data_IF_194939330544
#
_entry.id   IF_194939330544
#
_cell.length_a   1.000
_cell.length_b   1.000
_cell.length_c   1.000
_cell.angle_alpha   90.00
_cell.angle_beta   90.00
_cell.angle_gamma   90.00
#
_symmetry.space_group_name_H-M   'P 1'
#
loop_
_entity.id
_entity.type
_entity.pdbx_description
1 polymer ?
#
# COMPACT_ATOMS: atom_id res chain seq x y z
N UNK A 1 -1.72 -4.22 -86.88
CA UNK A 1 -1.57 -2.78 -85.72
C UNK A 1 -3.13 -3.62 -84.84
N UNK A 2 -4.01 -3.51 -84.76
CA UNK A 2 -4.98 -3.67 -83.59
C UNK A 2 -5.13 -4.37 -82.76
N UNK A 3 -4.69 -6.18 -83.32
CA UNK A 3 -4.52 -6.63 -81.59
C UNK A 3 -3.26 -6.61 -81.25
N UNK A 4 -2.39 -5.85 -81.33
CA UNK A 4 -1.22 -4.98 -79.99
C UNK A 4 -1.99 -3.92 -79.83
N UNK A 5 -2.83 -3.24 -79.67
CA UNK A 5 -3.19 -1.97 -79.32
C UNK A 5 -4.41 -3.27 -78.12
N UNK A 6 -5.05 -3.66 -78.65
CA UNK A 6 -6.47 -4.63 -77.67
C UNK A 6 -5.50 -5.24 -76.32
N UNK A 7 -4.59 -5.97 -76.57
CA UNK A 7 -3.55 -6.26 -75.62
C UNK A 7 -2.72 -5.73 -74.81
N UNK A 8 -2.58 -4.23 -74.86
CA UNK A 8 -1.98 -3.27 -74.10
C UNK A 8 -3.04 -2.62 -73.62
N UNK A 9 -3.96 -2.34 -73.76
CA UNK A 9 -5.15 -1.66 -73.05
C UNK A 9 -5.79 -2.68 -71.45
N UNK A 10 -5.85 -4.07 -72.30
CA UNK A 10 -6.09 -4.91 -70.98
C UNK A 10 -4.73 -5.16 -70.02
N UNK A 11 -3.72 -5.36 -70.44
CA UNK A 11 -2.45 -5.14 -69.40
C UNK A 11 -2.10 -3.74 -68.71
N UNK A 12 -2.72 -2.58 -68.99
CA UNK A 12 -3.04 -1.56 -68.43
C UNK A 12 -3.36 -1.35 -67.28
N UNK A 13 -4.63 -2.14 -67.74
CA UNK A 13 -6.39 -2.04 -67.15
C UNK A 13 -5.79 -3.15 -65.58
N UNK A 14 -4.61 -4.07 -65.77
CA UNK A 14 -4.91 -5.40 -65.17
C UNK A 14 -3.78 -4.90 -64.13
N UNK A 15 -2.49 -4.00 -64.45
CA UNK A 15 -1.36 -3.25 -63.43
C UNK A 15 -2.40 -2.38 -63.03
N UNK A 16 -2.96 -1.18 -63.24
CA UNK A 16 -3.87 -0.32 -62.10
C UNK A 16 -4.39 -1.36 -61.54
N UNK A 17 -5.50 -2.62 -61.19
CA UNK A 17 -6.31 -2.81 -60.68
C UNK A 17 -5.24 -3.26 -59.10
N UNK A 18 -4.17 -4.45 -59.93
CA UNK A 18 -3.17 -4.80 -59.17
C UNK A 18 -2.63 -3.76 -58.05
N UNK A 19 -2.07 -2.45 -58.75
CA UNK A 19 -1.62 -1.47 -58.16
C UNK A 19 -2.58 -1.32 -56.72
N UNK A 20 -3.78 -0.80 -56.92
CA UNK A 20 -4.90 -0.76 -56.07
C UNK A 20 -5.07 -1.37 -55.27
N UNK A 21 -4.97 -2.64 -55.29
CA UNK A 21 -4.63 -4.34 -54.51
C UNK A 21 -3.95 -4.07 -53.55
N UNK A 22 -2.98 -4.08 -53.90
CA UNK A 22 -1.71 -3.91 -52.74
C UNK A 22 -1.40 -2.41 -52.22
N UNK A 23 -1.95 -1.30 -52.75
CA UNK A 23 -2.16 -0.15 -51.74
C UNK A 23 -2.92 -0.34 -50.31
N UNK A 24 -4.55 -0.67 -50.85
CA UNK A 24 -5.24 -1.08 -49.81
C UNK A 24 -4.74 -2.24 -48.88
N UNK A 25 -3.83 -3.35 -49.38
CA UNK A 25 -3.73 -4.15 -47.95
C UNK A 25 -2.38 -3.46 -47.30
N UNK A 26 -1.41 -2.67 -48.28
CA UNK A 26 -0.22 -1.76 -47.17
C UNK A 26 -1.24 -0.49 -46.45
N UNK A 27 -2.31 -0.34 -46.83
CA UNK A 27 -3.27 0.85 -46.04
C UNK A 27 -3.87 0.04 -44.82
N UNK A 28 -4.17 -1.07 -45.30
CA UNK A 28 -5.16 -2.18 -43.53
C UNK A 28 -4.21 -2.65 -42.77
N UNK A 29 -2.69 -2.84 -43.24
CA UNK A 29 -1.47 -3.28 -42.43
C UNK A 29 -0.91 -2.44 -41.86
N UNK A 30 -0.66 -0.99 -42.28
CA UNK A 30 -0.11 0.43 -41.59
C UNK A 30 -1.33 0.56 -40.71
N UNK A 31 -2.68 0.72 -40.52
CA UNK A 31 -3.21 1.07 -39.95
C UNK A 31 -3.67 -0.08 -38.70
N UNK A 32 -3.37 -1.43 -39.01
CA UNK A 32 -3.58 -2.60 -37.85
C UNK A 32 -2.13 -1.99 -37.15
N UNK A 33 -0.94 -2.09 -38.10
CA UNK A 33 0.21 -2.15 -36.87
C UNK A 33 0.11 -0.40 -35.67
N UNK A 34 0.03 0.30 -36.58
CA UNK A 34 -0.37 1.56 -35.92
C UNK A 34 -1.39 1.65 -34.94
N UNK A 35 -2.17 1.36 -35.32
CA UNK A 35 -3.60 1.04 -34.00
C UNK A 35 -3.52 0.48 -33.43
N UNK A 36 -2.70 -0.99 -33.75
CA UNK A 36 -2.44 -2.12 -31.90
C UNK A 36 -1.05 -1.47 -31.47
N UNK A 37 -0.09 -1.15 -32.15
CA UNK A 37 1.35 -0.89 -31.84
C UNK A 37 0.83 0.70 -31.09
N UNK A 38 0.19 1.15 -31.07
CA UNK A 38 0.51 2.67 -30.66
C UNK A 38 -0.78 2.81 -29.67
N UNK A 39 -2.01 2.41 -29.65
CA UNK A 39 -2.80 2.30 -28.94
C UNK A 39 -3.42 1.48 -28.25
N UNK A 40 -3.23 -0.23 -28.46
CA UNK A 40 -3.79 -1.39 -27.67
C UNK A 40 -2.53 -1.56 -26.66
N UNK A 41 -1.50 -1.59 -27.43
CA UNK A 41 -0.57 -2.42 -26.44
C UNK A 41 -0.24 -1.40 -24.94
N UNK A 42 0.32 -0.02 -25.45
CA UNK A 42 0.27 0.41 -23.81
C UNK A 42 -0.56 0.31 -22.94
N UNK A 43 -2.15 0.54 -23.34
CA UNK A 43 -3.08 -0.05 -22.05
C UNK A 43 -3.21 -1.33 -22.13
N UNK A 44 -2.81 -2.62 -22.60
CA UNK A 44 -2.75 -3.66 -22.03
C UNK A 44 -1.77 -3.75 -21.05
N UNK A 45 -0.26 -3.27 -21.35
CA UNK A 45 0.69 -3.15 -20.96
C UNK A 45 0.43 -2.54 -19.48
N UNK A 46 -0.30 -1.24 -19.27
CA UNK A 46 -0.17 -0.68 -18.10
C UNK A 46 -1.50 -1.46 -17.35
N UNK A 47 -2.19 -1.97 -17.64
CA UNK A 47 -3.69 -2.70 -17.07
C UNK A 47 -2.67 -4.00 -16.65
N UNK A 48 -1.88 -4.88 -17.13
CA UNK A 48 -0.77 -6.03 -16.59
C UNK A 48 -0.37 -5.70 -15.30
N UNK A 49 0.65 -4.13 -15.43
CA UNK A 49 1.34 -3.75 -14.44
C UNK A 49 0.67 -3.57 -13.37
N UNK A 50 -0.75 -2.77 -13.96
CA UNK A 50 -1.34 -2.66 -12.48
C UNK A 50 -2.39 -3.94 -11.84
N UNK A 51 -2.33 -4.64 -12.64
CA UNK A 51 -2.31 -6.01 -11.94
C UNK A 51 -1.74 -6.52 -10.90
N UNK A 52 -0.10 -6.23 -11.71
CA UNK A 52 0.83 -6.84 -10.89
C UNK A 52 1.39 -6.22 -9.31
N UNK A 53 0.76 -5.30 -9.73
CA UNK A 53 0.81 -3.94 -8.26
C UNK A 53 0.13 -3.70 -7.41
N UNK A 54 -1.58 -4.17 -7.90
CA UNK A 54 -2.34 -4.80 -6.75
C UNK A 54 -2.16 -6.03 -6.51
N UNK A 55 -1.55 -7.36 -6.86
CA UNK A 55 -1.08 -8.06 -6.04
C UNK A 55 -0.35 -8.19 -5.06
N UNK A 56 1.05 -7.09 -5.47
CA UNK A 56 2.02 -6.81 -5.00
C UNK A 56 1.65 -6.02 -3.42
N UNK A 57 0.19 -4.76 -3.32
CA UNK A 57 -0.12 -3.93 -2.60
C UNK A 57 0.85 -2.58 -2.68
N UNK A 58 1.12 -2.63 -4.20
CA UNK A 58 1.84 -1.19 -4.51
C UNK A 58 0.84 -0.29 -4.82
N UNK A 59 0.37 -0.40 -5.54
CA UNK A 59 -0.94 0.39 -6.13
C UNK A 59 -1.83 0.80 -5.45
N UNK A 60 -1.77 1.86 -5.40
CA UNK A 60 -3.07 3.06 -4.05
C UNK A 60 -4.25 3.54 -5.42
N UNK A 61 -3.67 4.06 -6.75
CA UNK A 61 -4.35 4.83 -7.79
C UNK A 61 -5.77 3.54 -8.09
N UNK A 62 -6.58 4.30 -8.60
CA UNK A 62 -7.67 3.84 -9.56
C UNK A 62 -7.16 3.37 -10.91
N UNK A 63 -7.42 2.38 -11.17
CA UNK A 63 -7.52 2.71 -12.83
C UNK A 63 -8.11 3.21 -13.44
N UNK A 64 -8.18 3.99 -14.49
CA UNK A 64 -9.02 4.48 -15.31
C UNK A 64 -10.10 3.67 -16.20
N UNK A 65 -11.24 3.81 -16.03
CA UNK A 65 -11.72 3.09 -16.64
C UNK A 65 -12.89 3.55 -17.33
N UNK A 66 -12.80 4.79 -18.20
CA UNK A 66 -13.83 5.72 -19.08
C UNK A 66 -14.07 5.14 -20.05
N UNK A 67 -13.33 4.43 -20.89
CA UNK A 67 -13.66 4.18 -22.18
C UNK A 67 -15.21 3.17 -22.05
N UNK A 68 -15.88 2.05 -23.21
CA UNK A 68 -16.76 1.29 -23.49
C UNK A 68 -16.06 -0.12 -24.37
N UNK A 69 -14.74 -0.12 -24.18
CA UNK A 69 -14.40 -1.32 -24.51
C UNK A 69 -14.11 -2.56 -23.74
N UNK A 70 -13.69 -3.67 -24.08
CA UNK A 70 -13.21 -4.88 -22.81
C UNK A 70 -12.35 -4.89 -22.31
N UNK A 71 -11.22 -3.33 -22.41
CA UNK A 71 -10.02 -3.48 -21.76
C UNK A 71 -10.70 -2.70 -20.27
N UNK A 72 -11.60 -1.16 -20.86
CA UNK A 72 -12.12 -0.68 -19.46
C UNK A 72 -13.33 -1.74 -18.40
N UNK A 73 -13.98 -2.65 -19.19
CA UNK A 73 -14.54 -3.76 -18.73
C UNK A 73 -13.57 -3.84 -17.51
N UNK A 74 -12.04 -4.49 -18.30
CA UNK A 74 -11.25 -5.60 -17.67
C UNK A 74 -10.90 -4.20 -16.36
N UNK A 75 -10.93 -3.04 -16.72
CA UNK A 75 -10.37 -1.85 -15.63
C UNK A 75 -10.82 -1.86 -14.56
N UNK A 76 -12.86 -1.84 -15.16
CA UNK A 76 -13.21 -1.81 -13.57
C UNK A 76 -13.61 -3.17 -12.78
N UNK A 77 -12.92 -4.52 -13.84
CA UNK A 77 -13.05 -5.56 -12.86
C UNK A 77 -11.77 -5.80 -11.85
N UNK A 78 -10.61 -5.12 -12.37
CA UNK A 78 -9.53 -4.86 -11.62
C UNK A 78 -9.68 -4.01 -10.46
N UNK A 79 -10.29 -2.73 -10.56
CA UNK A 79 -10.93 -2.24 -9.93
C UNK A 79 -11.69 -2.67 -8.60
N UNK A 80 -12.72 -3.06 -8.97
CA UNK A 80 -13.74 -3.97 -8.08
C UNK A 80 -12.72 -5.19 -6.83
N UNK A 81 -11.85 -5.96 -7.80
CA UNK A 81 -10.88 -6.75 -7.15
C UNK A 81 -9.98 -5.95 -6.33
N UNK A 82 -9.37 -5.20 -6.81
CA UNK A 82 -8.31 -3.83 -5.45
C UNK A 82 -9.69 -3.96 -4.45
N UNK A 83 -10.85 -3.44 -4.75
CA UNK A 83 -11.43 -2.68 -3.67
C UNK A 83 -12.11 -3.64 -2.85
N UNK A 84 -12.30 -4.98 -3.09
CA UNK A 84 -12.20 -6.33 -2.40
C UNK A 84 -11.40 -7.01 -1.58
N UNK A 85 -10.23 -7.18 -1.81
CA UNK A 85 -8.73 -7.46 -1.47
C UNK A 85 -8.39 -5.98 -0.16
N UNK A 86 -8.51 -5.12 -0.32
CA UNK A 86 -8.45 -4.13 0.73
C UNK A 86 -9.60 -4.30 1.80
N UNK A 87 -11.06 -4.34 1.24
CA UNK A 87 -11.57 -4.77 2.47
C UNK A 87 -11.56 -6.00 3.38
N UNK A 88 -11.12 -7.19 2.12
CA UNK A 88 -10.45 -8.13 2.76
C UNK A 88 -9.38 -7.92 3.51
N UNK A 89 -8.64 -7.22 3.55
CA UNK A 89 -7.25 -6.94 4.74
C UNK A 89 -7.68 -6.10 6.01
N UNK A 90 -8.71 -5.28 5.82
CA UNK A 90 -9.61 -4.33 6.73
C UNK A 90 -10.14 -5.57 7.69
N UNK A 91 -10.87 -6.76 7.04
CA UNK A 91 -11.54 -7.54 7.82
C UNK A 91 -10.83 -8.69 8.99
N UNK A 92 -9.61 -9.12 7.99
CA UNK A 92 -8.35 -9.94 8.81
C UNK A 92 -7.88 -9.50 9.80
N UNK A 93 -7.66 -7.77 9.19
CA UNK A 93 -7.24 -6.74 10.76
C UNK A 93 -8.19 -7.12 11.73
N UNK A 94 -9.04 -6.47 11.39
CA UNK A 94 -10.09 -6.63 12.63
C UNK A 94 -10.44 -7.66 13.41
N UNK A 95 -10.46 -9.03 12.65
CA UNK A 95 -10.62 -10.23 13.37
C UNK A 95 -9.28 -10.59 14.06
N UNK A 96 -7.85 -10.08 13.54
CA UNK A 96 -6.86 -10.70 14.06
C UNK A 96 -6.96 -9.62 15.35
N UNK A 97 -7.56 -8.35 15.46
CA UNK A 97 -7.64 -7.70 16.73
C UNK A 97 -9.01 -7.92 17.52
N UNK A 98 -10.11 -8.91 16.76
CA UNK A 98 -10.88 -9.51 18.17
C UNK A 98 -9.98 -10.51 18.94
N UNK A 99 -9.41 -11.33 18.17
CA UNK A 99 -8.58 -12.37 19.02
C UNK A 99 -7.69 -11.87 19.90
N UNK A 100 -6.68 -11.03 19.52
CA UNK A 100 -5.84 -10.21 20.25
C UNK A 100 -6.87 -9.30 21.53
N UNK A 101 -8.17 -8.82 21.25
CA UNK A 101 -8.64 -8.09 22.04
C UNK A 101 -9.20 -9.42 23.13
N UNK A 102 -9.43 -10.14 22.91
CA UNK A 102 -9.62 -11.42 24.26
C UNK A 102 -7.99 -11.60 24.91
N UNK A 103 -7.28 -11.60 24.31
CA UNK A 103 -5.72 -11.97 25.16
C UNK A 103 -5.79 -10.50 25.86
N UNK A 104 -6.13 -9.56 25.49
CA UNK A 104 -5.58 -7.87 25.77
C UNK A 104 -6.28 -7.52 26.82
N UNK A 105 -7.81 -8.56 26.99
CA UNK A 105 -8.31 -8.58 28.29
C UNK A 105 -8.02 -8.57 29.41
N UNK A 106 -7.09 -9.82 29.12
CA UNK A 106 -6.01 -10.28 30.26
C UNK A 106 -5.07 -9.59 30.45
N UNK A 107 -4.51 -8.94 29.88
CA UNK A 107 -3.04 -7.98 29.56
C UNK A 107 -3.37 -6.36 30.65
N UNK A 108 -4.91 -6.21 30.10
CA UNK A 108 -5.25 -5.15 30.91
C UNK A 108 -5.82 -5.26 32.14
N UNK A 109 -6.47 -6.50 32.36
CA UNK A 109 -6.62 -6.50 33.97
C UNK A 109 -5.95 -6.65 34.91
N UNK A 110 -4.58 -7.33 34.63
CA UNK A 110 -3.36 -7.25 35.34
C UNK A 110 -2.92 -5.56 35.89
N UNK A 111 -2.71 -4.47 35.42
CA UNK A 111 -2.40 -3.69 35.29
C UNK A 111 -3.75 -2.84 35.95
N UNK A 112 -4.96 -2.84 36.09
CA UNK A 112 -5.78 -2.46 36.82
C UNK A 112 -6.12 -3.34 38.20
N UNK A 113 -5.47 -4.16 38.12
CA UNK A 113 -5.98 -5.20 39.25
C UNK A 113 -4.61 -4.85 40.13
N UNK A 114 -3.40 -4.25 39.55
CA UNK A 114 -2.10 -3.69 40.63
C UNK A 114 -3.33 -2.39 40.77
N UNK A 115 -3.58 -1.46 39.85
CA UNK A 115 -4.02 -0.36 40.47
C UNK A 115 -4.77 -0.28 41.59
N UNK A 116 -6.06 -1.16 41.70
CA UNK A 116 -6.61 -1.34 42.93
C UNK A 116 -5.94 -1.67 44.39
N UNK A 117 -4.87 -2.42 43.82
CA UNK A 117 -3.92 -2.82 45.12
C UNK A 117 -3.11 -2.24 45.68
N UNK A 118 -2.71 -0.94 44.80
CA UNK A 118 -2.02 -0.28 45.09
C UNK A 118 -2.70 1.19 45.60
N UNK A 119 -3.64 1.52 45.65
CA UNK A 119 -4.52 1.97 45.68
C UNK A 119 -5.18 1.85 47.07
N UNK A 120 -5.73 0.51 47.36
CA UNK A 120 -5.76 0.03 48.72
C UNK A 120 -4.43 -0.09 49.92
N UNK A 121 -3.45 -0.23 49.44
CA UNK A 121 -2.14 -0.66 50.10
C UNK A 121 -1.81 1.11 49.90
N UNK A 122 -1.77 2.22 49.72
CA UNK A 122 -1.72 3.92 49.83
C UNK A 122 -2.74 4.00 51.18
N UNK A 123 -4.24 3.78 50.73
CA UNK A 123 -4.87 4.26 52.30
C UNK A 123 -4.26 3.84 53.34
N UNK A 124 -4.11 2.80 53.00
CA UNK A 124 -3.66 1.61 54.61
C UNK A 124 -1.85 2.09 55.15
N UNK A 125 -1.17 2.53 54.47
CA UNK A 125 0.02 3.84 54.80
C UNK A 125 -0.45 4.82 55.20
N UNK A 126 -1.51 5.47 54.62
CA UNK A 126 -1.38 6.79 55.18
C UNK A 126 -2.56 6.67 56.17
N UNK A 127 -3.17 5.76 56.41
CA UNK A 127 -3.98 5.51 58.02
C UNK A 127 -2.93 5.53 58.94
N UNK A 128 -1.90 4.95 58.61
CA UNK A 128 -0.47 4.33 59.40
C UNK A 128 0.18 5.43 59.59
N UNK A 129 -0.10 7.17 59.07
CA UNK A 129 1.33 7.76 59.24
C UNK A 129 2.56 7.74 58.54
N UNK A 130 2.10 6.20 57.36
CA UNK A 130 3.75 5.58 56.66
C UNK A 130 3.52 6.45 55.03
N UNK A 131 3.56 7.94 54.77
CA UNK A 131 3.67 8.95 54.02
C UNK A 131 4.23 8.23 52.70
N UNK A 132 5.49 7.89 52.77
CA UNK A 132 6.56 7.47 51.94
C UNK A 132 6.11 6.07 51.34
N UNK A 133 5.56 5.37 52.01
CA UNK A 133 5.02 4.34 51.47
C UNK A 133 4.25 4.21 50.86
N UNK A 134 3.24 5.07 51.02
CA UNK A 134 1.85 5.57 50.05
C UNK A 134 2.35 6.53 48.86
N UNK A 135 3.47 7.03 48.81
CA UNK A 135 3.93 7.67 47.56
C UNK A 135 4.61 6.51 46.86
N UNK A 136 4.84 5.52 47.64
CA UNK A 136 5.51 4.73 46.49
C UNK A 136 4.81 3.82 45.82
N UNK A 137 3.71 3.58 46.47
CA UNK A 137 2.29 3.03 45.96
C UNK A 137 1.74 3.91 44.45
N UNK A 138 1.87 5.27 44.89
CA UNK A 138 1.23 6.45 43.82
C UNK A 138 2.25 6.35 42.55
N UNK A 139 3.73 5.78 42.84
CA UNK A 139 4.74 6.06 41.68
C UNK A 139 4.11 4.41 40.95
N UNK A 140 3.56 3.39 41.67
CA UNK A 140 3.64 1.87 41.29
C UNK A 140 2.22 2.30 40.25
N UNK A 141 1.38 3.21 40.55
CA UNK A 141 -0.28 3.00 39.96
C UNK A 141 0.32 4.05 38.86
N UNK A 142 1.11 5.31 38.73
CA UNK A 142 1.52 6.07 37.77
C UNK A 142 1.98 5.36 36.69
N UNK A 143 3.15 4.39 36.66
CA UNK A 143 3.65 3.24 36.03
C UNK A 143 2.71 2.75 35.55
N UNK A 144 1.82 1.78 36.17
CA UNK A 144 0.80 0.76 35.47
C UNK A 144 0.01 1.73 34.98
N UNK A 145 -0.34 2.73 34.61
CA UNK A 145 -0.99 3.20 33.89
C UNK A 145 -0.72 3.69 32.65
N UNK A 146 0.71 4.28 32.77
CA UNK A 146 1.83 4.42 31.53
C UNK A 146 1.73 3.11 30.71
N UNK A 147 1.81 1.94 31.21
CA UNK A 147 2.18 0.45 30.46
C UNK A 147 0.52 0.80 29.86
N UNK A 148 -0.63 0.94 30.12
CA UNK A 148 -1.92 0.82 29.67
C UNK A 148 -2.17 1.60 28.59
N UNK A 149 -1.29 2.25 28.43
CA UNK A 149 -1.49 3.27 27.87
C UNK A 149 -0.75 3.52 26.43
N UNK A 150 0.35 2.73 26.97
CA UNK A 150 1.76 1.77 25.88
C UNK A 150 0.75 1.02 24.82
N UNK A 151 -0.52 -0.23 25.61
CA UNK A 151 -0.73 -0.94 25.28
C UNK A 151 -1.95 -0.84 24.23
N UNK A 152 -2.57 0.12 25.08
CA UNK A 152 -3.65 0.62 24.28
C UNK A 152 -3.51 1.51 22.66
N UNK A 153 -1.99 2.16 22.65
CA UNK A 153 -1.67 3.15 21.76
C UNK A 153 -1.21 1.76 20.78
N UNK A 154 -0.90 0.69 20.73
CA UNK A 154 -0.18 -0.47 20.03
C UNK A 154 -1.27 -1.02 19.25
N UNK A 155 -2.61 -1.28 19.75
CA UNK A 155 -3.47 -1.56 19.25
C UNK A 155 -4.36 -0.88 17.99
N UNK A 156 -4.46 1.10 18.49
CA UNK A 156 -5.08 1.79 17.90
C UNK A 156 -4.18 2.16 16.65
N UNK A 157 -2.99 2.16 16.68
CA UNK A 157 -2.20 2.22 15.61
C UNK A 157 -2.20 0.73 14.71
N UNK A 158 -2.52 -0.46 15.04
CA UNK A 158 -2.81 -1.37 13.62
C UNK A 158 -3.94 -1.46 13.44
N UNK A 159 -5.23 -1.03 13.98
CA UNK A 159 -6.58 -0.69 13.97
C UNK A 159 -6.82 0.54 12.73
N UNK A 160 -5.67 1.44 12.89
CA UNK A 160 -5.47 2.40 12.06
C UNK A 160 -5.54 2.21 10.70
N UNK A 161 -6.40 2.50 9.29
CA UNK A 161 -6.63 2.25 8.06
C UNK A 161 -5.13 3.63 7.35
N UNK A 162 -3.77 3.56 6.99
CA UNK A 162 -3.27 4.23 6.58
C UNK A 162 -3.87 4.83 5.77
N UNK A 163 -3.67 6.31 5.88
CA UNK A 163 -3.90 7.28 4.55
C UNK A 163 -2.49 6.86 3.88
N UNK A 164 -2.47 5.95 3.15
CA UNK A 164 -1.38 5.86 2.31
C UNK A 164 -1.17 7.14 1.38
N UNK A 165 -1.07 7.92 1.69
CA UNK A 165 -0.36 8.84 0.77
C UNK A 165 0.76 9.13 0.09
N UNK A 166 1.01 8.01 -0.72
CA UNK A 166 2.13 8.00 -1.66
C UNK A 166 2.88 9.60 -2.12
N UNK A 167 3.67 9.68 -1.74
CA UNK A 167 4.57 11.22 -2.01
C UNK A 167 5.81 10.87 -2.08
N UNK A 168 6.68 11.59 -2.88
CA UNK A 168 8.14 11.58 -2.90
C UNK A 168 8.28 11.84 -0.86
N UNK A 169 9.39 10.92 -0.73
CA UNK A 169 9.86 10.63 0.79
C UNK A 169 11.27 10.64 0.60
N UNK A 170 12.05 11.68 1.48
CA UNK A 170 13.31 11.81 2.12
C UNK A 170 13.79 10.85 2.39
N UNK A 171 14.57 9.39 2.07
CA UNK A 171 14.86 8.40 2.80
C UNK A 171 16.10 8.82 4.23
N UNK A 172 16.38 9.74 4.37
CA UNK A 172 17.47 10.30 5.33
C UNK A 172 16.93 10.73 6.13
N UNK A 173 15.53 11.61 6.33
CA UNK A 173 14.12 12.07 7.07
C UNK A 173 14.06 10.96 7.87
N UNK A 174 13.83 10.17 6.82
CA UNK A 174 12.84 8.51 7.68
C UNK A 174 13.32 8.08 8.68
N UNK A 175 14.90 7.54 7.85
CA UNK A 175 15.68 7.09 8.82
C UNK A 175 15.89 7.79 10.14
N UNK A 176 16.37 8.94 10.16
CA UNK A 176 16.36 9.78 11.07
C UNK A 176 15.62 9.88 12.20
N UNK A 177 14.36 9.73 11.56
CA UNK A 177 12.81 9.90 12.41
C UNK A 177 12.86 8.52 13.22
N UNK A 178 13.17 7.64 12.52
CA UNK A 178 12.96 5.99 12.69
C UNK A 178 13.79 5.26 13.99
N UNK A 179 15.03 6.22 13.90
CA UNK A 179 16.24 6.21 14.71
C UNK A 179 15.66 6.82 16.22
N UNK A 180 15.13 8.58 16.23
CA UNK A 180 15.21 8.68 16.98
C UNK A 180 13.64 8.51 17.88
N UNK A 181 12.98 7.46 17.35
CA UNK A 181 11.97 6.75 17.74
C UNK A 181 12.19 6.07 18.39
N UNK A 182 13.53 4.87 18.33
CA UNK A 182 14.00 4.18 19.01
C UNK A 182 14.99 4.18 19.80
N UNK A 183 15.66 5.39 20.06
CA UNK A 183 16.54 5.77 21.16
C UNK A 183 16.78 5.79 22.22
N UNK A 184 15.46 5.71 22.87
CA UNK A 184 14.75 4.73 24.48
C UNK A 184 15.66 3.49 24.16
N UNK A 185 15.31 2.85 23.55
CA UNK A 185 15.03 1.24 23.18
C UNK A 185 16.63 0.92 23.40
N UNK A 186 17.17 1.96 22.29
CA UNK A 186 19.08 1.49 22.22
C UNK A 186 19.60 1.82 23.45
N UNK A 187 19.44 2.54 24.08
CA UNK A 187 20.08 2.94 25.61
C UNK A 187 19.36 1.85 26.44
N UNK A 188 18.33 2.03 26.64
CA UNK A 188 17.59 0.30 27.38
C UNK A 188 18.77 -1.10 27.32
N UNK A 189 18.91 -1.32 25.58
CA UNK A 189 19.54 -2.89 25.16
C UNK A 189 21.02 -2.40 24.91
N UNK A 190 21.55 -1.14 25.29
CA UNK A 190 23.18 -1.31 25.23
C UNK A 190 23.41 -1.48 23.38
N UNK A 191 22.37 -0.87 22.75
CA UNK A 191 23.05 -1.11 21.49
C UNK A 191 23.32 0.10 20.81
N UNK A 192 24.45 0.04 20.22
CA UNK A 192 24.53 1.54 18.98
C UNK A 192 24.32 1.35 17.71
N UNK A 193 23.89 1.82 17.20
CA UNK A 193 23.76 2.34 15.83
C UNK A 193 24.61 3.63 14.83
N UNK A 194 25.07 2.91 13.90
CA UNK A 194 25.86 3.90 12.41
C UNK A 194 25.04 3.75 11.67
N UNK A 195 24.77 4.88 11.56
CA UNK A 195 24.36 5.21 9.88
C UNK A 195 25.30 5.63 8.97
N UNK A 196 26.33 4.52 7.94
CA UNK A 196 26.86 5.17 6.97
C UNK A 196 26.09 6.01 5.69
N UNK A 197 26.14 7.21 5.75
CA UNK A 197 25.59 8.07 4.72
C UNK A 197 25.96 8.47 3.47
N UNK A 198 27.10 7.39 2.81
CA UNK A 198 28.03 7.61 1.69
C UNK A 198 28.44 8.75 1.27
N UNK A 199 29.35 9.44 1.44
CA UNK A 199 29.85 10.46 0.87
C UNK A 199 29.51 10.60 -0.70
N UNK A 200 28.40 11.38 -1.03
CA UNK A 200 28.64 11.38 -2.75
C UNK A 200 29.69 13.26 -2.28
N UNK A 201 30.65 12.81 -2.49
CA UNK A 201 31.90 14.21 -3.18
C UNK A 201 30.81 14.79 -4.38
N UNK A 202 30.54 15.50 -4.57
CA UNK A 202 30.46 16.33 -5.53
C UNK A 202 30.48 17.57 -5.68
#
# INVERSE_FOLDING_TARGET
TSMRTARNTISLGQSVLLSIAIAAILVAISVGHFYVGRTLLPRIEFLARAAGNISEGRSASRIPDDGSDELSDLARALNLFRDTRDELIQSAKLAALGQMAAGIGHELNQPLAAIRSQTHNAERYISRKEPEKALQNLNKIEQATARMSEQIGHLRRFARLPERTIGPVDPMIAIDEAIALLAHRFEDEQVCVFVDRGSRDV
#
